data_IF_492963921381
#
_entry.id   IF_492963921381
#
_cell.length_a   1.000
_cell.length_b   1.000
_cell.length_c   1.000
_cell.angle_alpha   90.00
_cell.angle_beta   90.00
_cell.angle_gamma   90.00
#
_symmetry.space_group_name_H-M   'P 1'
#
loop_
_entity.id
_entity.type
_entity.pdbx_description
1 polymer ?
#
# COMPACT_ATOMS: atom_id res chain seq x y z
N UNK A 1 -11.37 -20.04 16.17
CA UNK A 1 -10.95 -20.26 17.75
C UNK A 1 -11.28 -21.81 17.79
N UNK A 2 -12.20 -22.35 17.62
CA UNK A 2 -12.36 -23.82 17.37
C UNK A 2 -11.80 -24.87 16.85
N UNK A 3 -11.26 -24.30 15.97
CA UNK A 3 -10.71 -25.33 14.26
C UNK A 3 -8.98 -25.17 14.86
N UNK A 4 -8.49 -23.74 15.45
CA UNK A 4 -7.19 -23.76 15.87
C UNK A 4 -6.64 -24.79 17.41
N UNK A 5 -7.65 -24.75 18.31
CA UNK A 5 -8.10 -25.62 19.64
C UNK A 5 -7.49 -26.89 19.04
N UNK A 6 -8.75 -27.65 17.90
CA UNK A 6 -8.76 -28.89 17.28
C UNK A 6 -7.50 -29.28 16.57
N UNK A 7 -7.27 -28.70 15.76
CA UNK A 7 -6.15 -28.66 14.88
C UNK A 7 -4.61 -28.02 14.80
N UNK A 8 -4.21 -27.05 15.56
CA UNK A 8 -2.87 -26.53 15.82
C UNK A 8 -3.16 -24.73 15.22
N UNK A 9 -2.31 -24.25 15.84
CA UNK A 9 -2.08 -22.64 15.22
C UNK A 9 -1.63 -22.35 13.57
N UNK A 10 -1.27 -24.18 12.69
CA UNK A 10 -0.86 -24.10 11.63
C UNK A 10 -2.01 -24.94 10.81
N UNK A 11 -2.81 -24.99 11.31
CA UNK A 11 -4.35 -25.10 10.49
C UNK A 11 -4.73 -24.37 9.35
N UNK A 12 -4.60 -24.80 8.07
CA UNK A 12 -5.31 -24.01 6.95
C UNK A 12 -5.88 -25.09 6.24
N UNK A 13 -7.00 -24.03 5.54
CA UNK A 13 -8.29 -24.43 4.86
C UNK A 13 -7.90 -25.44 3.73
N UNK A 14 -8.83 -26.83 3.42
CA UNK A 14 -8.29 -27.60 2.12
C UNK A 14 -8.42 -26.48 0.91
N UNK A 15 -7.20 -26.47 0.29
CA UNK A 15 -7.46 -25.66 -0.81
C UNK A 15 -8.35 -25.81 -1.90
N UNK A 16 -9.38 -26.98 -1.44
CA UNK A 16 -10.85 -26.96 -2.58
C UNK A 16 -11.54 -26.03 -1.92
N UNK A 17 -11.36 -25.94 -0.79
CA UNK A 17 -12.51 -25.02 0.00
C UNK A 17 -11.72 -23.39 -0.31
N UNK A 18 -10.88 -22.61 -0.03
CA UNK A 18 -10.09 -21.83 -0.02
C UNK A 18 -8.66 -21.82 -0.13
N UNK A 19 -8.57 -20.74 -0.83
CA UNK A 19 -6.81 -20.78 -1.04
C UNK A 19 -6.50 -18.91 -1.17
N UNK A 20 -5.27 -18.52 -1.11
CA UNK A 20 -4.90 -17.36 -1.67
C UNK A 20 -3.31 -17.47 -2.42
N UNK A 21 -3.13 -17.05 -3.69
CA UNK A 21 -1.89 -16.46 -3.77
C UNK A 21 -1.51 -15.06 -3.72
N UNK A 22 -0.47 -14.83 -3.52
CA UNK A 22 0.04 -12.93 -3.39
C UNK A 22 1.53 -13.48 -3.99
N UNK A 23 1.60 -12.66 -4.76
CA UNK A 23 3.10 -11.91 -5.13
C UNK A 23 3.14 -10.49 -4.81
N UNK A 24 4.41 -10.52 -4.07
CA UNK A 24 5.08 -9.13 -3.37
C UNK A 24 6.34 -8.93 -4.06
N UNK A 25 6.28 -7.30 -4.68
CA UNK A 25 7.92 -7.41 -5.53
C UNK A 25 8.05 -5.56 -4.88
N UNK A 26 9.41 -5.48 -4.21
CA UNK A 26 9.97 -4.10 -3.47
C UNK A 26 11.11 -3.54 -4.53
N UNK A 27 11.33 -2.81 -4.83
CA UNK A 27 12.14 -2.10 -5.59
C UNK A 27 12.39 -1.12 -4.65
N UNK A 28 14.10 -1.12 -4.18
CA UNK A 28 14.35 0.24 -4.10
C UNK A 28 15.92 0.55 -4.64
N UNK A 29 15.75 1.90 -4.82
CA UNK A 29 17.10 2.29 -5.65
C UNK A 29 17.09 3.57 -5.44
N UNK A 30 18.36 3.72 -4.71
CA UNK A 30 19.00 5.10 -3.86
C UNK A 30 20.62 5.02 -5.00
N UNK A 31 20.34 6.40 -5.73
CA UNK A 31 21.66 7.06 -5.79
C UNK A 31 22.16 8.31 -5.28
N UNK A 32 23.70 8.90 -4.79
CA UNK A 32 23.56 9.71 -3.89
C UNK A 32 24.83 10.25 -4.28
N UNK A 33 25.57 11.58 -3.71
CA UNK A 33 26.58 12.14 -4.27
C UNK A 33 27.04 13.07 -3.40
N UNK A 34 28.00 13.03 -2.49
CA UNK A 34 28.80 14.05 -1.53
C UNK A 34 29.65 14.18 -1.99
N UNK A 35 29.33 15.89 -2.06
CA UNK A 35 31.08 17.19 -2.64
C UNK A 35 31.13 17.82 -1.36
N UNK A 36 32.53 18.32 -1.31
CA UNK A 36 32.80 19.63 -0.89
C UNK A 36 33.00 20.38 -1.33
N UNK A 37 32.09 21.91 -1.36
CA UNK A 37 32.14 22.75 -1.72
C UNK A 37 33.04 23.62 -1.79
N UNK A 38 33.42 23.62 -0.30
CA UNK A 38 34.34 24.57 0.41
C UNK A 38 34.97 23.47 1.24
N UNK A 39 36.58 23.89 1.88
CA UNK A 39 36.94 23.00 2.94
C UNK A 39 36.10 22.90 4.70
N UNK A 40 34.67 24.10 4.55
CA UNK A 40 33.62 24.34 5.44
C UNK A 40 32.25 23.42 5.11
N UNK A 41 32.28 23.17 3.69
CA UNK A 41 30.74 23.03 3.03
C UNK A 41 30.76 21.38 2.50
N UNK A 42 29.86 20.77 3.07
CA UNK A 42 29.47 19.49 2.36
C UNK A 42 28.25 19.68 1.83
N UNK A 43 27.88 19.05 0.44
CA UNK A 43 26.83 19.20 -0.01
C UNK A 43 26.74 17.70 0.17
N UNK A 44 25.17 16.99 0.26
CA UNK A 44 24.94 15.56 0.05
C UNK A 44 23.78 15.74 -0.93
N UNK A 45 23.74 15.26 -1.91
CA UNK A 45 22.27 15.31 -2.57
C UNK A 45 22.29 13.51 -2.78
N UNK A 46 20.68 13.23 -2.45
CA UNK A 46 20.48 11.87 -3.10
C UNK A 46 19.12 12.00 -4.32
N UNK A 47 19.15 11.06 -4.76
CA UNK A 47 17.88 10.65 -5.33
C UNK A 47 17.28 9.44 -5.87
N UNK A 48 16.30 9.47 -5.09
CA UNK A 48 15.55 7.69 -4.81
C UNK A 48 14.10 6.64 -5.28
N UNK A 49 14.01 6.22 -5.61
CA UNK A 49 12.90 5.33 -6.18
C UNK A 49 12.18 4.34 -5.20
N UNK A 50 11.15 4.31 -4.39
CA UNK A 50 10.81 3.14 -3.99
C UNK A 50 9.35 3.20 -4.89
N UNK A 51 9.10 1.26 -4.73
CA UNK A 51 8.49 0.78 -5.36
C UNK A 51 8.16 -0.40 -4.69
N UNK A 52 6.78 -0.54 -5.05
CA UNK A 52 5.63 -1.68 -4.41
C UNK A 52 4.84 -2.21 -5.14
N UNK A 53 5.01 -3.81 -5.36
CA UNK A 53 3.72 -4.12 -6.44
C UNK A 53 3.45 -5.41 -5.56
N UNK A 54 1.47 -5.34 -5.25
CA UNK A 54 1.23 -6.29 -4.55
C UNK A 54 0.10 -6.76 -4.93
N UNK A 55 -0.08 -8.31 -5.08
CA UNK A 55 -1.47 -8.82 -5.75
C UNK A 55 -1.62 -9.88 -5.17
N UNK A 56 -2.67 -10.07 -4.93
CA UNK A 56 -3.53 -11.43 -3.72
C UNK A 56 -4.69 -11.99 -4.86
N UNK A 57 -4.93 -12.72 -5.60
CA UNK A 57 -5.96 -13.77 -6.49
C UNK A 57 -6.43 -14.73 -5.01
N UNK A 58 -7.51 -14.43 -4.53
CA UNK A 58 -7.78 -15.54 -3.37
C UNK A 58 -9.17 -16.33 -4.40
N UNK A 59 -9.21 -17.63 -3.37
CA UNK A 59 -10.81 -18.37 -4.18
C UNK A 59 -10.95 -19.16 -2.56
N UNK A 60 -12.52 -18.72 -2.91
CA UNK A 60 -13.31 -19.18 -1.88
C UNK A 60 -14.57 -20.14 -1.91
N UNK A 61 -14.80 -21.74 -1.90
CA UNK A 61 -16.22 -22.28 -2.42
C UNK A 61 -16.89 -22.10 -1.56
N UNK A 62 -18.35 -21.71 -2.88
CA UNK A 62 -19.43 -20.90 -2.54
C UNK A 62 -20.41 -21.84 -1.81
N UNK A 63 -19.55 -23.45 -2.20
CA UNK A 63 -20.38 -24.74 -1.10
C UNK A 63 -20.06 -24.99 0.45
N UNK A 64 -19.18 -24.08 0.53
CA UNK A 64 -18.00 -24.14 2.12
C UNK A 64 -18.36 -22.86 2.86
N UNK A 65 -19.16 -22.20 2.34
CA UNK A 65 -19.59 -20.93 3.55
C UNK A 65 -20.82 -21.34 4.25
N UNK A 66 -20.82 -19.95 5.52
CA UNK A 66 -21.90 -20.99 6.11
C UNK A 66 -23.51 -20.72 5.82
N UNK A 67 -23.33 -19.48 4.63
CA UNK A 67 -24.74 -19.38 4.20
C UNK A 67 -25.03 -20.81 2.93
N UNK A 68 -24.21 -21.50 2.39
CA UNK A 68 -24.93 -22.58 1.60
C UNK A 68 -24.54 -24.16 2.50
N UNK A 69 -23.70 -24.16 3.29
CA UNK A 69 -23.01 -25.31 4.52
C UNK A 69 -23.56 -25.07 6.13
N UNK A 70 -24.45 -25.55 6.26
CA UNK A 70 -25.04 -25.33 7.68
C UNK A 70 -23.94 -26.01 8.61
N UNK A 71 -23.26 -27.02 8.29
CA UNK A 71 -22.23 -27.88 8.65
C UNK A 71 -20.55 -26.98 9.13
N UNK A 72 -20.70 -26.43 8.40
CA UNK A 72 -19.55 -25.35 8.23
C UNK A 72 -20.01 -23.79 8.50
N UNK A 73 -20.15 -23.13 10.16
CA UNK A 73 -19.94 -22.46 10.55
C UNK A 73 -19.40 -21.17 10.52
N UNK A 74 -18.16 -21.50 10.19
CA UNK A 74 -16.92 -20.63 9.76
C UNK A 74 -16.96 -20.13 8.22
N UNK A 75 -16.58 -18.83 8.48
CA UNK A 75 -16.21 -17.91 7.42
C UNK A 75 -14.84 -18.24 6.99
N UNK A 76 -15.40 -18.38 5.38
CA UNK A 76 -13.74 -18.90 4.62
C UNK A 76 -13.45 -17.15 4.35
N UNK A 77 -11.87 -16.90 4.27
CA UNK A 77 -11.17 -15.97 3.58
C UNK A 77 -11.30 -15.24 2.41
N UNK A 78 -11.68 -14.10 2.55
CA UNK A 78 -12.71 -13.54 0.83
C UNK A 78 -13.52 -14.45 0.22
N UNK A 79 -14.62 -14.17 1.33
CA UNK A 79 -15.57 -15.39 0.85
C UNK A 79 -16.36 -14.36 -0.40
N UNK A 80 -17.14 -15.71 -1.06
CA UNK A 80 -17.63 -14.96 -2.25
C UNK A 80 -19.08 -14.53 -1.34
N UNK A 81 -19.16 -13.18 -2.31
CA UNK A 81 -20.35 -12.25 -1.70
C UNK A 81 -22.00 -12.23 -2.04
N UNK A 82 -22.76 -11.95 -1.43
CA UNK A 82 -24.27 -12.86 -1.74
C UNK A 82 -24.80 -11.44 -2.16
N UNK A 83 -24.21 -10.31 -2.42
CA UNK A 83 -24.90 -9.19 -2.78
C UNK A 83 -24.42 -8.44 -4.50
N UNK A 84 -23.49 -9.11 -4.59
CA UNK A 84 -23.19 -8.75 -6.61
C UNK A 84 -23.96 -8.89 -7.37
N UNK A 85 -25.03 -7.81 -7.33
CA UNK A 85 -26.71 -8.10 -8.04
C UNK A 85 -25.76 -6.76 -9.60
N UNK A 86 -26.65 -7.02 -10.70
CA UNK A 86 -26.68 -6.03 -11.77
C UNK A 86 -27.33 -4.54 -11.14
N UNK A 87 -26.63 -3.48 -11.26
CA UNK A 87 -26.79 -2.13 -10.52
C UNK A 87 -26.80 -1.09 -11.63
N UNK A 88 -27.35 -0.92 -12.90
CA UNK A 88 -26.85 -0.33 -13.52
C UNK A 88 -27.60 1.17 -13.14
N UNK A 89 -26.85 2.96 -13.42
CA UNK A 89 -25.59 2.93 -14.39
C UNK A 89 -24.45 2.40 -13.70
N UNK A 90 -24.18 2.42 -12.51
CA UNK A 90 -23.24 2.25 -11.45
C UNK A 90 -22.24 0.50 -11.77
N UNK A 91 -23.34 -0.45 -12.14
CA UNK A 91 -22.22 -1.31 -12.43
C UNK A 91 -22.71 -2.72 -13.32
N UNK A 92 -21.90 -2.95 -14.33
CA UNK A 92 -22.45 -3.56 -15.32
C UNK A 92 -22.40 -5.28 -15.01
N UNK A 93 -21.82 -5.54 -14.07
CA UNK A 93 -21.45 -7.23 -14.10
C UNK A 93 -22.70 -7.85 -13.29
N UNK A 94 -23.29 -8.89 -14.19
CA UNK A 94 -24.21 -9.53 -13.86
C UNK A 94 -23.74 -10.90 -13.56
N UNK A 95 -23.16 -11.26 -12.32
CA UNK A 95 -23.08 -12.54 -11.71
C UNK A 95 -24.09 -13.64 -12.34
N UNK A 96 -25.23 -13.74 -11.78
CA UNK A 96 -26.26 -14.40 -11.99
C UNK A 96 -26.57 -15.06 -13.42
N UNK A 97 -26.56 -13.90 -14.55
CA UNK A 97 -26.81 -14.14 -15.83
C UNK A 97 -25.59 -15.08 -16.59
N UNK A 98 -24.33 -14.54 -15.95
CA UNK A 98 -23.19 -15.19 -16.58
C UNK A 98 -22.85 -16.56 -15.57
N UNK A 99 -23.16 -16.70 -14.75
CA UNK A 99 -22.24 -17.72 -13.50
C UNK A 99 -23.67 -18.38 -12.87
N UNK A 100 -25.02 -17.98 -13.26
CA UNK A 100 -25.64 -18.92 -12.29
C UNK A 100 -26.57 -18.34 -10.78
N UNK A 101 -24.86 -17.70 -10.51
CA UNK A 101 -25.71 -17.16 -9.03
C UNK A 101 -24.59 -15.76 -8.67
N UNK A 102 -24.95 -15.14 -7.59
CA UNK A 102 -24.07 -14.22 -7.05
C UNK A 102 -22.83 -15.16 -6.50
N UNK A 103 -23.32 -15.76 -6.05
CA UNK A 103 -21.70 -16.56 -4.99
C UNK A 103 -20.54 -17.16 -6.13
N UNK A 104 -21.02 -17.89 -7.25
CA UNK A 104 -20.72 -18.61 -8.03
C UNK A 104 -19.47 -17.57 -9.33
N UNK A 105 -20.02 -15.91 -9.51
CA UNK A 105 -19.65 -14.78 -9.79
C UNK A 105 -19.18 -14.47 -8.89
N UNK A 106 -18.58 -14.23 -7.94
CA UNK A 106 -18.02 -13.53 -6.76
C UNK A 106 -16.89 -14.29 -5.62
N UNK A 107 -16.37 -15.85 -6.67
CA UNK A 107 -16.08 -17.30 -5.94
C UNK A 107 -14.53 -17.02 -5.80
N UNK A 108 -13.87 -15.83 -6.93
CA UNK A 108 -12.37 -15.14 -6.90
C UNK A 108 -12.56 -13.79 -6.61
N UNK A 109 -11.69 -13.29 -5.99
CA UNK A 109 -10.97 -12.09 -5.54
C UNK A 109 -9.47 -12.13 -5.84
N UNK A 110 -9.53 -10.89 -6.46
CA UNK A 110 -8.24 -10.20 -6.93
C UNK A 110 -8.35 -8.68 -5.85
N UNK A 111 -7.19 -8.81 -5.20
CA UNK A 111 -6.46 -7.37 -4.49
C UNK A 111 -5.59 -6.98 -5.25
N UNK A 112 -5.54 -5.21 -5.21
CA UNK A 112 -4.03 -4.81 -5.84
C UNK A 112 -3.57 -3.66 -4.96
N UNK A 113 -2.42 -3.76 -5.20
CA UNK A 113 -2.15 -2.63 -4.27
C UNK A 113 -0.21 -2.25 -4.41
N UNK A 114 -0.40 -1.37 -5.33
CA UNK A 114 0.77 -0.70 -5.91
C UNK A 114 0.84 0.67 -5.62
N UNK A 115 2.45 0.79 -5.24
CA UNK A 115 2.85 2.27 -4.96
C UNK A 115 4.23 2.32 -5.65
N UNK A 116 4.25 3.75 -5.70
CA UNK A 116 5.50 4.10 -6.66
C UNK A 116 5.55 6.05 -5.80
N UNK A 117 7.23 5.84 -5.21
CA UNK A 117 7.47 7.35 -4.81
C UNK A 117 8.68 7.55 -5.64
N UNK A 118 8.73 8.95 -6.24
CA UNK A 118 10.08 9.36 -6.79
C UNK A 118 10.76 10.37 -5.31
N UNK A 119 12.18 10.36 -4.80
CA UNK A 119 12.35 11.70 -3.95
C UNK A 119 13.49 12.16 -4.24
N UNK A 120 13.72 12.94 -3.59
CA UNK A 120 15.20 13.98 -3.78
C UNK A 120 15.67 14.62 -2.32
N UNK A 121 16.43 14.48 -1.75
CA UNK A 121 16.93 14.94 -0.74
C UNK A 121 18.02 15.85 -0.99
N UNK A 122 18.32 16.96 -0.42
CA UNK A 122 19.75 17.17 -0.17
C UNK A 122 19.40 18.39 1.11
N UNK A 123 21.35 18.15 1.33
CA UNK A 123 21.33 18.28 2.70
C UNK A 123 23.05 19.33 2.49
N UNK A 124 23.03 20.41 3.28
CA UNK A 124 24.35 20.84 3.42
C UNK A 124 24.97 20.56 4.91
N UNK A 125 25.69 20.36 5.14
CA UNK A 125 26.97 20.64 6.42
C UNK A 125 27.68 21.63 6.42
N UNK A 126 27.99 22.19 7.30
CA UNK A 126 28.64 23.49 7.53
C UNK A 126 29.45 23.45 8.43
N UNK A 127 31.18 23.48 8.57
CA UNK A 127 31.68 23.41 9.42
C UNK A 127 32.31 24.81 9.93
N UNK A 128 31.74 25.18 11.21
CA UNK A 128 31.82 26.25 11.76
C UNK A 128 33.01 25.68 13.09
N UNK A 129 34.19 26.87 13.70
CA UNK A 129 34.82 26.71 14.48
C UNK A 129 34.71 26.46 16.40
N UNK A 130 32.91 26.75 16.22
CA UNK A 130 32.47 26.13 17.67
C UNK A 130 31.11 25.47 17.32
N UNK A 131 30.55 25.32 15.86
CA UNK A 131 29.14 24.74 15.96
C UNK A 131 29.47 23.61 14.67
N UNK A 132 28.28 23.24 13.99
CA UNK A 132 27.46 22.64 12.80
C UNK A 132 26.83 22.67 12.54
N UNK A 133 26.95 23.73 11.59
CA UNK A 133 24.98 23.60 10.95
C UNK A 133 24.89 22.72 10.14
N UNK A 134 23.55 22.10 10.03
CA UNK A 134 22.84 20.74 8.95
C UNK A 134 21.50 21.93 8.05
N UNK A 135 21.70 22.24 7.17
CA UNK A 135 20.14 22.10 6.64
C UNK A 135 20.12 21.24 5.11
N UNK A 136 18.63 21.21 5.04
CA UNK A 136 18.46 20.01 4.32
C UNK A 136 17.04 20.11 4.17
N UNK A 137 16.52 19.11 3.18
CA UNK A 137 15.29 18.88 2.79
C UNK A 137 14.80 18.06 2.08
N UNK A 138 13.78 17.60 2.14
CA UNK A 138 13.77 15.95 1.09
C UNK A 138 12.08 16.60 0.32
N UNK A 139 12.02 15.78 -0.76
CA UNK A 139 10.24 16.35 -1.50
C UNK A 139 10.51 14.64 -2.23
N UNK A 140 9.34 14.29 -1.95
CA UNK A 140 8.80 12.80 -2.46
C UNK A 140 7.33 12.97 -3.08
N UNK A 141 7.82 12.10 -4.41
CA UNK A 141 6.28 12.81 -4.92
C UNK A 141 5.62 10.86 -5.35
N UNK A 142 4.43 10.71 -4.49
CA UNK A 142 4.44 9.13 -4.79
C UNK A 142 3.04 9.09 -5.33
N UNK A 143 2.68 7.67 -6.11
CA UNK A 143 1.52 7.24 -6.38
C UNK A 143 1.09 6.14 -5.75
N UNK A 144 -0.55 5.77 -5.58
CA UNK A 144 -1.01 4.63 -5.18
C UNK A 144 -1.95 3.95 -6.45
N UNK A 145 -2.16 2.87 -6.68
CA UNK A 145 -3.08 2.45 -7.28
C UNK A 145 -3.77 1.00 -6.23
N UNK A 146 -4.63 1.34 -5.54
CA UNK A 146 -5.29 -0.03 -4.90
C UNK A 146 -6.60 -0.24 -5.44
N UNK A 147 -6.90 -1.39 -5.89
CA UNK A 147 -8.31 -1.87 -5.94
C UNK A 147 -8.56 -3.11 -6.05
N UNK A 148 -9.49 -3.50 -5.83
CA UNK A 148 -10.45 -4.90 -5.62
C UNK A 148 -11.88 -5.45 -6.95
N UNK A 149 -11.23 -6.53 -7.03
CA UNK A 149 -12.16 -7.01 -7.96
C UNK A 149 -12.79 -8.37 -8.12
N UNK A 150 -13.81 -8.92 -8.05
CA UNK A 150 -14.35 -9.81 -8.08
C UNK A 150 -14.96 -10.57 -8.75
N UNK A 151 -14.70 -12.16 -9.28
CA UNK A 151 -15.07 -12.59 -10.77
C UNK A 151 -15.55 -14.54 -10.45
N UNK A 152 -15.67 -15.07 -11.18
CA UNK A 152 -16.52 -16.85 -11.42
C UNK A 152 -15.33 -17.10 -11.81
N UNK A 153 -14.41 -16.97 -12.05
CA UNK A 153 -13.05 -17.67 -12.62
C UNK A 153 -12.07 -16.87 -12.13
N UNK A 154 -10.94 -17.48 -12.23
CA UNK A 154 -9.17 -17.05 -11.81
C UNK A 154 -8.64 -16.19 -12.83
N UNK A 155 -9.57 -15.67 -14.03
CA UNK A 155 -9.17 -14.58 -14.59
C UNK A 155 -9.35 -13.83 -14.24
N UNK A 156 -9.69 -12.99 -13.37
CA UNK A 156 -10.23 -11.90 -12.80
C UNK A 156 -10.48 -10.89 -13.98
N UNK A 157 -11.40 -10.12 -14.59
CA UNK A 157 -11.15 -8.97 -15.08
C UNK A 157 -10.95 -8.01 -13.95
N UNK A 158 -10.13 -6.44 -14.67
CA UNK A 158 -9.75 -5.25 -14.15
C UNK A 158 -10.65 -4.36 -14.61
N UNK A 159 -12.16 -4.23 -14.91
CA UNK A 159 -12.62 -3.23 -14.94
C UNK A 159 -13.56 -2.67 -14.10
N UNK A 160 -13.02 -1.07 -14.42
CA UNK A 160 -14.01 -0.23 -13.50
C UNK A 160 -14.99 -0.03 -14.16
N UNK A 161 -15.98 -0.02 -13.22
CA UNK A 161 -17.44 0.17 -13.05
C UNK A 161 -18.12 -1.18 -13.61
N UNK A 162 -17.27 -2.56 -13.53
CA UNK A 162 -17.45 -3.65 -14.30
C UNK A 162 -17.71 -4.69 -13.06
N UNK A 163 -16.40 -5.39 -12.66
CA UNK A 163 -16.08 -6.12 -11.35
C UNK A 163 -15.17 -5.84 -10.29
N UNK A 164 -15.25 -4.55 -9.92
CA UNK A 164 -14.44 -3.82 -9.33
C UNK A 164 -15.44 -3.44 -8.13
N UNK A 165 -14.80 -3.85 -7.18
CA UNK A 165 -15.47 -3.48 -5.80
C UNK A 165 -15.09 -1.84 -5.67
N UNK A 166 -13.94 -1.54 -5.68
CA UNK A 166 -13.40 -0.29 -6.15
C UNK A 166 -12.11 -0.24 -6.85
N UNK A 167 -12.00 1.49 -6.76
CA UNK A 167 -10.69 1.42 -7.73
C UNK A 167 -10.10 2.71 -7.64
N UNK A 168 -8.79 2.71 -7.30
CA UNK A 168 -8.48 3.99 -6.02
C UNK A 168 -7.22 4.33 -6.60
N UNK A 169 -7.00 5.61 -6.96
CA UNK A 169 -5.59 6.52 -7.18
C UNK A 169 -5.36 7.47 -6.94
N UNK A 170 -4.84 7.27 -6.20
CA UNK A 170 -4.36 8.42 -4.90
C UNK A 170 -2.76 8.60 -5.07
N UNK A 171 -2.66 10.14 -5.39
CA UNK A 171 -1.33 10.95 -5.02
C UNK A 171 -0.97 11.35 -3.83
N UNK A 172 0.19 11.75 -3.14
CA UNK A 172 0.95 12.20 -2.22
C UNK A 172 2.15 12.51 -2.09
N UNK A 173 1.89 13.99 -2.27
CA UNK A 173 3.52 14.65 -2.09
C UNK A 173 3.88 15.22 -0.52
N UNK A 174 4.70 14.83 -0.23
CA UNK A 174 5.48 14.95 0.95
C UNK A 174 6.71 15.96 0.56
N UNK A 175 6.65 17.17 1.57
CA UNK A 175 7.83 18.16 1.34
C UNK A 175 8.46 18.39 2.87
N UNK A 176 9.84 17.95 2.93
CA UNK A 176 10.25 18.76 4.46
C UNK A 176 11.35 19.40 4.04
N UNK A 177 11.63 20.64 4.95
CA UNK A 177 13.02 21.60 4.73
C UNK A 177 13.25 21.52 6.53
N UNK A 178 14.97 21.58 6.94
CA UNK A 178 15.21 21.39 8.42
C UNK A 178 16.31 21.91 8.24
N UNK A 179 16.56 22.68 9.65
CA UNK A 179 18.07 23.53 10.12
C UNK A 179 18.25 22.60 11.70
N UNK A 180 19.81 22.49 11.66
CA UNK A 180 19.93 21.98 13.17
C UNK A 180 21.67 22.76 13.03
N UNK A 181 21.64 23.39 14.19
CA UNK A 181 22.84 23.86 14.50
C UNK A 181 23.37 22.60 16.01
N UNK A 182 24.25 22.46 15.51
CA UNK A 182 25.33 21.41 16.93
C UNK A 182 26.33 22.52 17.94
N UNK A 183 26.15 23.04 18.33
CA UNK A 183 26.72 24.26 19.72
C UNK A 183 27.68 23.90 20.45
N UNK A 184 28.69 23.97 20.47
CA UNK A 184 30.33 23.23 21.58
C UNK A 184 30.52 24.47 22.19
N UNK A 185 30.11 24.54 23.63
CA UNK A 185 30.61 25.62 24.34
C UNK A 185 32.00 24.92 25.46
N UNK A 186 32.30 26.04 26.55
CA UNK A 186 33.03 25.63 27.16
C UNK A 186 33.91 24.60 27.06
N UNK A 187 34.83 24.98 25.83
CA UNK A 187 36.14 23.82 25.96
C UNK A 187 35.24 22.24 25.47
N UNK A 188 34.23 22.29 24.80
CA UNK A 188 33.60 21.32 24.30
C UNK A 188 32.60 20.46 25.55
N UNK A 189 32.54 20.89 26.83
CA UNK A 189 32.05 19.89 27.72
C UNK A 189 30.39 20.62 27.60
N UNK A 190 29.53 21.87 27.22
CA UNK A 190 28.60 21.64 26.72
C UNK A 190 28.00 21.81 25.21
N UNK A 191 26.94 20.68 24.60
CA UNK A 191 26.52 20.60 23.81
C UNK A 191 25.12 21.66 23.86
N UNK A 192 25.01 22.00 22.84
CA UNK A 192 23.53 22.53 22.47
C UNK A 192 23.02 21.96 21.08
N UNK A 193 21.65 21.49 20.77
CA UNK A 193 21.71 21.02 19.57
C UNK A 193 20.08 21.68 19.35
N UNK A 194 19.95 22.74 19.13
CA UNK A 194 18.25 23.47 18.23
C UNK A 194 18.65 23.02 16.90
N UNK A 195 17.03 22.74 16.73
CA UNK A 195 16.82 22.76 15.62
C UNK A 195 15.54 23.05 15.43
N UNK A 196 15.00 23.37 13.95
CA UNK A 196 13.70 23.27 13.63
C UNK A 196 13.70 22.45 11.85
N UNK A 197 12.04 22.00 12.28
CA UNK A 197 11.89 21.33 10.94
C UNK A 197 10.28 21.86 10.55
N UNK A 198 9.75 22.39 9.43
CA UNK A 198 8.77 22.02 8.57
C UNK A 198 8.33 20.89 7.80
N UNK A 199 7.04 20.72 7.69
CA UNK A 199 6.73 19.71 6.87
C UNK A 199 5.29 20.22 6.09
N UNK A 200 5.17 19.85 5.14
CA UNK A 200 3.74 20.00 3.97
C UNK A 200 3.62 18.36 3.78
N UNK A 201 2.34 18.43 3.61
CA UNK A 201 1.58 16.59 3.03
C UNK A 201 0.92 16.78 2.09
N UNK A 202 0.59 16.72 0.93
CA UNK A 202 -0.71 17.35 0.15
C UNK A 202 -0.96 15.72 -0.66
N UNK A 203 -2.26 15.56 -0.22
CA UNK A 203 -2.70 14.22 -0.52
C UNK A 203 -3.80 14.30 -1.57
N UNK A 204 -4.11 13.94 -2.74
CA UNK A 204 -5.47 13.61 -3.69
C UNK A 204 -5.68 12.61 -3.32
N UNK A 205 -7.21 12.12 -3.86
CA UNK A 205 -7.85 10.63 -3.43
C UNK A 205 -8.73 11.27 -5.08
N UNK A 206 -8.72 9.57 -5.78
CA UNK A 206 -9.04 9.58 -6.97
C UNK A 206 -10.15 8.15 -6.42
N UNK A 207 -11.19 8.34 -6.66
CA UNK A 207 -12.16 6.71 -5.98
C UNK A 207 -12.89 6.88 -6.95
N UNK A 208 -13.47 5.41 -7.68
CA UNK A 208 -14.02 4.70 -8.36
C UNK A 208 -14.55 3.82 -7.43
N UNK A 209 -16.04 4.34 -7.11
CA UNK A 209 -16.48 3.53 -5.90
C UNK A 209 -17.50 2.30 -6.93
N UNK A 210 -17.15 1.24 -6.48
CA UNK A 210 -17.86 0.17 -7.31
C UNK A 210 -18.69 -0.64 -6.37
N UNK A 211 -19.22 -1.87 -6.76
CA UNK A 211 -20.37 -2.39 -6.14
C UNK A 211 -20.60 -2.75 -4.98
N UNK A 212 -19.42 -2.83 -4.20
CA UNK A 212 -19.47 -2.80 -2.77
C UNK A 212 -19.71 -1.59 -1.85
N UNK A 213 -19.71 -0.32 -2.33
CA UNK A 213 -19.54 0.95 -1.67
C UNK A 213 -21.09 1.49 -1.78
#
# INVERSE_FOLDING_TARGET
VPLINAYGSSYQWPSSWAYSNQQDHHTIIITGLSTALTSQVELTSKVYYLGNTYSRLSYANPLEIPETNPNQPYFLPNQPETYAGYNPPINYYDPVALFGSSLNGSKYHLYLNNTSSLGFMQQARIDLPHNIITVGGNIIYGALHSAEYWYGSPNVPQQTLYNDAWNERDQRDFEEGFVQDEIRLFHNRLHIEPGLKYTQIDTTDADNAGYFY
#
